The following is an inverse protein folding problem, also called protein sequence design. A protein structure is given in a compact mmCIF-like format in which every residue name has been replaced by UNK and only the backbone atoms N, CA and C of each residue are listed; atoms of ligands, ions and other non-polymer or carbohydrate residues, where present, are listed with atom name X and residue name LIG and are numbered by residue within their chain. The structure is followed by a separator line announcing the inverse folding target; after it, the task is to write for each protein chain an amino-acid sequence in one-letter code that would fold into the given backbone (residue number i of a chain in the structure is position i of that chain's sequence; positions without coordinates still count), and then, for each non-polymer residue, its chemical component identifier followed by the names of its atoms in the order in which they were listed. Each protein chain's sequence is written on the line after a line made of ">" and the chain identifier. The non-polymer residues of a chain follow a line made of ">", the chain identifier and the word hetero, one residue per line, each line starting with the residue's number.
data_IF_521198074238
#
_entry.id   IF_521198074238
#
_cell.length_a   1.000
_cell.length_b   1.000
_cell.length_c   1.000
_cell.angle_alpha   90.00
_cell.angle_beta   90.00
_cell.angle_gamma   90.00
#
_symmetry.space_group_name_H-M   'P 1'
#
loop_
_entity.id
_entity.type
_entity.pdbx_description
1 polymer ?
#
# COMPACT_ATOMS: atom_id res chain seq x y z
N UNK A 1 1.32 18.50 10.41
CA UNK A 1 1.55 17.70 9.36
C UNK A 1 1.18 18.25 8.17
N UNK A 2 1.16 19.35 7.91
CA UNK A 2 0.73 20.50 6.05
C UNK A 2 1.90 19.68 5.49
N UNK A 3 3.24 19.40 5.57
CA UNK A 3 3.99 18.81 4.84
C UNK A 3 3.58 17.49 4.26
N UNK A 4 2.96 16.95 5.55
CA UNK A 4 3.02 15.50 4.71
C UNK A 4 1.91 14.99 3.63
N UNK A 5 2.35 14.55 2.25
CA UNK A 5 1.56 14.38 0.91
C UNK A 5 0.54 13.72 1.46
N UNK A 6 1.03 12.66 2.54
CA UNK A 6 -0.80 11.76 2.65
C UNK A 6 -1.77 12.07 3.73
N UNK A 7 -1.25 13.31 4.47
CA UNK A 7 -2.11 14.15 5.51
C UNK A 7 -3.15 14.58 4.18
N UNK A 8 -2.25 15.59 3.48
CA UNK A 8 -3.23 16.41 2.57
C UNK A 8 -3.97 15.36 1.85
N UNK A 9 -4.02 14.28 1.00
CA UNK A 9 -4.86 13.26 0.52
C UNK A 9 -5.70 12.73 1.61
N UNK A 10 -5.34 12.91 2.96
CA UNK A 10 -6.81 12.25 3.06
C UNK A 10 -7.54 13.28 4.08
N UNK A 11 -7.08 14.86 4.27
CA UNK A 11 -7.95 16.04 4.09
C UNK A 11 -8.78 16.07 3.05
N UNK A 12 -8.19 15.80 1.91
CA UNK A 12 -9.17 16.22 0.63
C UNK A 12 -8.24 17.16 -0.07
N UNK A 13 -7.51 17.38 0.32
CA UNK A 13 -6.65 19.06 -0.21
C UNK A 13 -5.38 18.62 -1.27
N UNK A 14 -6.06 17.44 -1.98
CA UNK A 14 -5.37 17.32 -3.07
C UNK A 14 -5.54 16.12 -4.13
N UNK A 15 -5.43 16.76 -5.57
CA UNK A 15 -6.36 16.24 -6.85
C UNK A 15 -5.96 14.81 -7.08
N UNK A 16 -5.24 13.93 -6.07
CA UNK A 16 -5.12 12.69 -6.24
C UNK A 16 -6.16 12.27 -6.12
N UNK A 17 -6.72 10.90 -6.96
CA UNK A 17 -7.28 10.13 -7.45
C UNK A 17 -7.93 8.77 -6.01
N UNK A 18 -9.10 9.10 -5.27
CA UNK A 18 -9.13 8.23 -3.99
C UNK A 18 -9.96 6.99 -5.06
N UNK A 19 -9.48 5.56 -4.56
CA UNK A 19 -9.89 4.70 -5.15
C UNK A 19 -11.27 4.41 -3.71
N UNK A 20 -11.15 4.28 -2.48
CA UNK A 20 -12.06 4.14 -1.34
C UNK A 20 -11.93 5.07 -0.29
N UNK A 21 -12.87 4.86 0.23
CA UNK A 21 -12.49 5.82 1.84
C UNK A 21 -13.48 5.22 2.87
N UNK A 22 -13.23 4.81 3.79
CA UNK A 22 -14.12 4.61 5.15
C UNK A 22 -13.41 5.37 6.35
N UNK A 23 -14.36 5.59 7.42
CA UNK A 23 -14.29 6.24 8.72
C UNK A 23 -13.02 6.26 9.07
N UNK A 24 -12.07 5.89 9.25
CA UNK A 24 -10.91 6.16 9.57
C UNK A 24 -9.71 5.96 8.75
N UNK A 25 -10.01 5.88 7.27
CA UNK A 25 -8.73 5.48 6.14
C UNK A 25 -9.22 5.40 4.93
N UNK A 26 -8.35 5.89 4.21
CA UNK A 26 -8.36 6.46 2.72
C UNK A 26 -7.51 5.18 1.91
N UNK A 27 -7.61 5.45 0.83
CA UNK A 27 -7.22 4.34 -0.19
C UNK A 27 -7.13 5.09 -1.69
N UNK A 28 -5.73 5.15 -1.98
CA UNK A 28 -5.39 6.07 -3.36
C UNK A 28 -4.47 5.59 -4.22
N UNK A 29 -4.43 5.75 -5.56
CA UNK A 29 -3.36 5.22 -6.17
C UNK A 29 -1.94 6.19 -6.09
N UNK A 30 -1.19 4.79 -6.03
CA UNK A 30 0.40 5.69 -5.76
C UNK A 30 0.78 6.24 -6.88
N UNK A 31 1.69 7.80 -6.71
CA UNK A 31 1.86 8.24 -7.72
C UNK A 31 3.12 7.96 -8.53
N UNK A 32 3.56 6.81 -8.03
CA UNK A 32 4.77 6.26 -8.71
C UNK A 32 4.64 4.88 -8.70
N UNK A 33 3.29 4.02 -9.76
CA UNK A 33 3.18 2.90 -9.58
C UNK A 33 3.87 1.65 -10.08
N UNK A 34 4.36 0.66 -9.56
CA UNK A 34 4.92 0.10 -9.97
C UNK A 34 4.43 -0.92 -10.68
N UNK A 35 3.17 -1.19 -10.82
CA UNK A 35 1.82 -1.77 -11.45
C UNK A 35 1.26 -1.15 -11.77
N UNK A 36 -0.02 -1.45 -12.82
CA UNK A 36 -1.43 -1.01 -13.22
C UNK A 36 -2.01 -1.20 -12.28
N UNK A 37 -2.46 0.17 -11.61
CA UNK A 37 -3.28 -0.34 -10.32
C UNK A 37 -2.55 -0.07 -8.65
N UNK A 38 -1.55 0.04 -9.05
CA UNK A 38 -0.89 -0.04 -7.69
C UNK A 38 -1.34 1.27 -6.59
N UNK A 39 -2.18 0.78 -5.27
CA UNK A 39 -2.36 0.97 -4.73
C UNK A 39 -2.13 1.54 -3.31
N UNK A 40 -2.20 2.62 -2.36
CA UNK A 40 -2.41 2.96 -1.37
C UNK A 40 -3.19 3.13 -0.39
N UNK A 41 -3.33 2.14 0.98
CA UNK A 41 -4.01 2.42 1.97
C UNK A 41 -3.54 2.67 3.00
N UNK A 42 -4.19 3.93 4.37
CA UNK A 42 -3.79 4.81 5.07
C UNK A 42 -4.74 4.71 6.30
N UNK A 43 -4.04 5.13 7.22
CA UNK A 43 -5.17 5.55 7.93
C UNK A 43 -5.06 6.96 7.64
N UNK A 44 -6.18 7.87 8.27
CA UNK A 44 -6.14 9.64 7.94
C UNK A 44 -5.72 9.95 9.15
N UNK A 45 -5.32 9.04 10.71
CA UNK A 45 -4.10 10.06 11.44
C UNK A 45 -3.11 9.86 10.90
N UNK A 46 -2.21 10.48 11.18
CA UNK A 46 -0.78 10.45 11.13
C UNK A 46 0.04 10.03 11.74
N UNK A 47 0.59 8.66 11.58
CA UNK A 47 1.07 8.11 12.62
C UNK A 47 2.33 7.57 11.49
N UNK A 48 3.62 7.37 11.59
CA UNK A 48 4.60 6.59 11.17
C UNK A 48 4.73 5.56 11.06
N UNK A 49 4.27 4.73 12.25
CA UNK A 49 4.34 3.26 12.01
C UNK A 49 2.81 2.82 12.22
N UNK A 50 2.48 1.97 11.51
CA UNK A 50 1.10 1.05 11.35
C UNK A 50 0.57 0.94 12.65
N UNK A 51 1.67 0.08 13.47
CA UNK A 51 1.54 -0.41 14.51
C UNK A 51 1.31 0.68 15.62
N UNK A 52 1.57 2.17 15.51
CA UNK A 52 1.17 3.43 16.80
C UNK A 52 0.09 3.54 16.46
N UNK A 53 -1.25 3.27 15.57
CA UNK A 53 -2.43 3.79 15.13
C UNK A 53 -3.00 2.80 16.21
N UNK A 54 -4.28 3.44 16.61
CA UNK A 54 -5.09 2.94 17.51
C UNK A 54 -6.07 1.64 17.10
N UNK A 55 -6.01 0.59 17.51
CA UNK A 55 -6.39 -0.82 17.24
C UNK A 55 -7.70 -0.70 16.38
N UNK A 56 -8.60 0.05 16.82
CA UNK A 56 -9.69 0.22 16.33
C UNK A 56 -9.66 0.79 15.10
N UNK A 57 -8.61 2.30 14.61
CA UNK A 57 -8.67 3.12 13.26
C UNK A 57 -7.51 1.68 12.18
N UNK A 58 -6.61 0.76 12.95
CA UNK A 58 -5.96 0.13 12.41
C UNK A 58 -7.17 -0.89 11.71
N UNK A 59 -7.60 -1.57 12.82
CA UNK A 59 -8.66 -2.49 12.01
C UNK A 59 -9.21 -1.97 10.85
N UNK A 60 -9.93 -0.60 10.73
CA UNK A 60 -10.38 0.42 9.87
C UNK A 60 -9.25 0.15 8.57
N UNK A 61 -8.34 0.00 8.53
CA UNK A 61 -6.98 0.12 7.45
C UNK A 61 -7.27 -1.41 7.07
N UNK A 62 -7.00 -2.11 7.48
CA UNK A 62 -7.31 -3.58 7.12
C UNK A 62 -9.02 -3.86 6.27
N UNK A 63 -9.69 -3.40 6.91
CA UNK A 63 -11.10 -3.56 6.32
C UNK A 63 -11.30 -2.80 4.73
N UNK A 64 -10.52 -1.43 4.96
CA UNK A 64 -10.44 -0.77 3.86
C UNK A 64 -9.51 -1.32 2.43
N UNK A 65 -8.66 -2.23 3.13
CA UNK A 65 -7.38 -2.96 2.06
C UNK A 65 -8.57 -4.05 1.10
N UNK A 66 -9.69 -4.79 2.55
CA UNK A 66 -10.26 -5.70 1.61
C UNK A 66 -11.16 -5.11 0.47
N UNK A 67 -11.72 -4.37 0.68
CA UNK A 67 -12.74 -3.46 -0.22
C UNK A 67 -11.80 -3.19 -1.64
N UNK A 68 -10.57 -1.97 -1.47
CA UNK A 68 -10.08 -1.64 -2.36
C UNK A 68 -9.72 -2.89 -3.56
N UNK A 69 -8.84 -4.08 -2.74
CA UNK A 69 -8.47 -5.60 -3.32
C UNK A 69 -9.92 -5.94 -4.21
N UNK A 70 -10.94 -6.29 -3.83
CA UNK A 70 -12.21 -6.29 -4.16
C UNK A 70 -12.06 -5.08 -5.83
N UNK A 71 -12.32 -4.17 -5.30
CA UNK A 71 -12.39 -3.01 -6.93
C UNK A 71 -11.17 -3.27 -7.28
N UNK A 72 -9.96 -3.25 -7.39
CA UNK A 72 -8.77 -3.55 -7.80
C UNK A 72 -9.08 -4.81 -9.44
N UNK A 73 -9.63 -5.71 -8.79
CA UNK A 73 -9.96 -7.40 -8.91
C UNK A 73 -11.02 -6.68 -10.25
N UNK A 74 -11.94 -6.08 -9.75
CA UNK A 74 -12.85 -5.76 -10.77
C UNK A 74 -12.58 -5.06 -12.41
N UNK A 75 -11.25 -3.64 -11.67
CA UNK A 75 -11.04 -2.70 -12.52
C UNK A 75 -10.15 -3.37 -13.68
N UNK A 76 -9.10 -4.07 -12.64
CA UNK A 76 -8.16 -4.28 -13.83
C UNK A 76 -7.56 -6.29 -14.11
N UNK A 77 -8.58 -6.98 -13.20
CA UNK A 77 -8.52 -8.26 -13.00
C UNK A 77 -6.44 -8.79 -13.39
N UNK A 78 -5.97 -8.68 -12.11
CA UNK A 78 -4.68 -8.80 -12.11
C UNK A 78 -4.87 -10.42 -12.02
N UNK A 79 -3.21 -10.95 -12.08
CA UNK A 79 -3.72 -12.72 -11.55
C UNK A 79 -2.93 -12.92 -10.14
N UNK A 80 -2.46 -11.29 -9.23
CA UNK A 80 -1.74 -11.94 -7.92
C UNK A 80 -2.04 -10.32 -7.34
N UNK A 81 -1.45 -9.95 -5.77
CA UNK A 81 -1.01 -9.19 -5.50
C UNK A 81 -0.15 -9.39 -4.52
N UNK A 82 0.60 -8.34 -4.57
CA UNK A 82 2.20 -8.39 -3.11
C UNK A 82 1.31 -7.02 -2.21
N UNK A 83 1.58 -7.72 -1.36
CA UNK A 83 0.59 -6.63 -0.22
C UNK A 83 1.84 -6.54 0.67
N UNK A 84 2.52 -4.94 1.20
CA UNK A 84 3.50 -4.97 2.10
C UNK A 84 3.33 -3.39 2.92
N UNK A 85 4.13 -3.80 3.94
CA UNK A 85 4.33 -2.21 4.44
C UNK A 85 5.86 -2.25 5.10
N UNK A 86 6.05 -0.84 4.61
CA UNK A 86 7.72 -0.67 4.60
C UNK A 86 7.60 0.00 6.48
N UNK A 87 7.90 -0.64 7.58
CA UNK A 87 7.91 0.18 8.65
C UNK A 87 8.94 0.58 9.25
N UNK A 88 9.31 2.01 9.55
CA UNK A 88 10.85 2.63 9.89
C UNK A 88 11.75 2.59 8.40
N UNK A 89 12.78 3.48 8.64
CA UNK A 89 14.13 3.50 7.84
C UNK A 89 14.56 2.53 7.06
N UNK A 90 15.04 1.47 8.01
CA UNK A 90 15.58 0.07 8.15
C UNK A 90 15.23 -0.63 6.90
N UNK A 91 13.64 -0.33 6.79
CA UNK A 91 12.35 -1.34 6.08
C UNK A 91 12.47 -0.46 4.59
N UNK A 92 12.86 0.62 4.27
CA UNK A 92 12.78 1.24 3.43
C UNK A 92 11.66 2.37 3.24
N UNK A 93 10.83 2.97 4.90
CA UNK A 93 9.85 3.51 4.33
C UNK A 93 10.38 4.95 4.14
N UNK A 94 9.66 5.82 3.35
CA UNK A 94 10.36 6.98 2.93
C UNK A 94 9.14 7.87 3.06
N UNK A 95 8.34 7.66 3.06
CA UNK A 95 7.03 8.91 3.70
C UNK A 95 6.54 8.26 5.23
N UNK A 96 6.51 9.52 5.92
CA UNK A 96 6.28 9.47 7.59
C UNK A 96 5.19 9.07 7.91
N UNK A 97 4.12 8.55 6.90
CA UNK A 97 2.96 8.28 7.22
C UNK A 97 2.53 6.99 7.24
N UNK A 98 2.03 6.20 7.52
CA UNK A 98 1.74 4.97 7.63
C UNK A 98 1.20 4.42 6.45
N UNK A 99 1.12 3.38 5.52
CA UNK A 99 0.42 3.57 4.28
C UNK A 99 1.14 1.71 4.23
N UNK A 100 -0.06 1.00 4.07
CA UNK A 100 0.29 -0.28 3.10
C UNK A 100 -0.09 -0.45 1.50
N UNK A 101 0.98 -1.06 0.97
CA UNK A 101 1.16 -0.96 0.05
C UNK A 101 0.07 -2.06 -0.92
N UNK A 102 -0.64 -2.01 -1.85
CA UNK A 102 -1.40 -3.08 -2.72
C UNK A 102 -1.13 -3.32 -4.18
N UNK A 103 -0.25 -4.08 -4.36
CA UNK A 103 0.43 -4.40 -5.67
C UNK A 103 -0.22 -5.25 -6.45
N UNK A 104 -1.15 -4.91 -7.84
CA UNK A 104 -1.45 -6.23 -8.73
C UNK A 104 -0.25 -6.66 -9.42
N UNK A 105 -0.63 -8.16 -9.73
CA UNK A 105 0.36 -8.49 -10.47
C UNK A 105 0.23 -8.99 -11.67
N UNK A 106 1.08 -9.30 -12.55
CA UNK A 106 0.08 -9.41 -13.45
C UNK A 106 1.17 -10.67 -14.24
N UNK A 107 0.89 -11.70 -15.13
CA UNK A 107 1.67 -12.80 -15.52
C UNK A 107 2.29 -12.16 -16.71
N UNK A 108 3.99 -12.66 -16.38
CA UNK A 108 4.87 -11.95 -17.00
C UNK A 108 5.60 -10.60 -16.87
N UNK A 109 4.75 -9.80 -16.30
CA UNK A 109 5.29 -8.29 -15.64
C UNK A 109 6.98 -8.34 -14.75
N UNK A 110 7.29 -9.67 -14.77
CA UNK A 110 8.69 -9.64 -14.77
C UNK A 110 9.08 -11.58 -15.20
N UNK A 111 10.27 -11.24 -15.27
CA UNK A 111 10.62 -12.31 -16.07
C UNK A 111 10.57 -13.82 -14.71
N UNK A 112 10.97 -13.72 -14.10
CA UNK A 112 10.64 -14.98 -12.62
C UNK A 112 10.28 -13.63 -10.93
N UNK A 113 8.89 -14.44 -10.52
CA UNK A 113 8.45 -13.44 -9.95
C UNK A 113 8.39 -14.45 -8.70
N UNK A 114 9.30 -15.53 -8.36
CA UNK A 114 9.31 -16.26 -7.60
C UNK A 114 9.95 -15.47 -6.57
N UNK A 115 9.47 -15.43 -5.07
CA UNK A 115 10.10 -15.26 -4.11
C UNK A 115 8.83 -14.21 -3.46
N UNK A 116 8.96 -13.35 -4.44
CA UNK A 116 8.03 -12.29 -4.00
C UNK A 116 8.31 -10.92 -3.05
N UNK A 117 8.21 -10.97 -1.91
CA UNK A 117 8.49 -10.33 -0.71
C UNK A 117 9.91 -10.68 -0.22
N UNK A 118 10.13 -11.40 -0.44
CA UNK A 118 11.89 -11.50 0.11
C UNK A 118 12.67 -11.26 -0.38
N UNK A 119 12.56 -10.39 -1.89
CA UNK A 119 13.18 -9.57 -2.24
C UNK A 119 13.94 -8.37 -2.12
N UNK A 120 13.16 -8.20 -0.76
CA UNK A 120 13.62 -6.79 0.39
C UNK A 120 15.18 -7.12 0.99
N UNK A 121 15.78 -8.41 0.63
CA UNK A 121 17.16 -8.79 0.66
C UNK A 121 17.55 -9.96 -0.05
N UNK A 122 17.36 -8.75 -1.06
CA UNK A 122 17.92 -9.87 -2.93
C UNK A 122 19.03 -11.46 -2.40
N UNK A 123 19.83 -11.05 -1.80
CA UNK A 123 21.32 -12.50 -1.59
C UNK A 123 20.37 -13.55 -1.04
N UNK A 124 19.02 -13.39 -0.05
CA UNK A 124 18.58 -14.45 0.46
C UNK A 124 17.36 -14.59 -0.15
N UNK A 125 16.91 -13.67 -1.17
CA UNK A 125 15.83 -13.99 -1.60
C UNK A 125 15.58 -15.46 -2.13
N UNK A 126 16.28 -15.92 -3.48
CA UNK A 126 16.37 -17.39 -3.51
C UNK A 126 16.30 -18.40 -2.48
N UNK A 127 15.82 -19.39 -2.60
CA UNK A 127 16.13 -20.71 -1.48
C UNK A 127 15.54 -22.16 -3.17
N UNK A 128 15.50 -21.85 -4.01
CA UNK A 128 14.98 -22.87 -5.06
C UNK A 128 16.38 -22.86 -5.99
N UNK A 129 16.68 -24.12 -6.65
CA UNK A 129 17.30 -24.70 -7.45
C UNK A 129 17.14 -23.81 -8.80
#
# INVERSE_FOLDING_TARGET
>A
MDDCPFCQIAAGNSDTELVAESAHSVAFYDRYPVSEGHALVIARRHEADLFDVDPEERSDVWALLDTVRELLVERFNPDGFNIGVNTNEAAGQTVGHAHIHLIPRYQGDVEDPRGGIRWVIPEKAPYWD
#
